data_IF_997367955816
#
_entry.id   IF_997367955816
#
_cell.length_a   1.000
_cell.length_b   1.000
_cell.length_c   1.000
_cell.angle_alpha   90.00
_cell.angle_beta   90.00
_cell.angle_gamma   90.00
#
_symmetry.space_group_name_H-M   'P 1'
#
loop_
_entity.id
_entity.type
_entity.pdbx_description
1 polymer ?
#
# COMPACT_ATOMS: atom_id res chain seq x y z
N UNK A 1 10.40 -9.34 -35.72
CA UNK A 1 9.91 -8.51 -34.51
C UNK A 1 9.62 -8.44 -33.41
N UNK A 2 9.69 -8.04 -32.61
CA UNK A 2 8.94 -8.10 -31.20
C UNK A 2 7.70 -8.85 -31.21
N UNK A 3 7.25 -10.16 -30.79
CA UNK A 3 6.36 -10.11 -30.66
C UNK A 3 5.14 -9.59 -29.65
N UNK A 4 3.80 -9.19 -30.61
CA UNK A 4 2.59 -9.14 -29.49
C UNK A 4 2.82 -9.80 -28.36
N UNK A 5 2.42 -8.74 -27.34
CA UNK A 5 2.47 -9.55 -25.72
C UNK A 5 1.04 -10.42 -25.94
N UNK A 6 0.67 -10.94 -24.67
CA UNK A 6 -0.17 -11.62 -24.24
C UNK A 6 -1.38 -11.11 -24.05
N UNK A 7 -2.56 -10.66 -24.41
CA UNK A 7 -3.59 -9.69 -23.65
C UNK A 7 -3.64 -10.75 -21.63
N UNK A 8 -3.99 -9.77 -21.45
CA UNK A 8 -4.84 -9.68 -19.96
C UNK A 8 -5.84 -10.69 -19.67
N UNK A 9 -5.75 -11.56 -19.31
CA UNK A 9 -6.68 -12.40 -18.23
C UNK A 9 -7.87 -11.41 -17.42
N UNK A 10 -7.13 -10.81 -16.08
CA UNK A 10 -8.04 -10.45 -15.23
C UNK A 10 -7.34 -9.13 -15.37
N UNK A 11 -8.06 -8.18 -16.44
CA UNK A 11 -7.60 -6.96 -16.77
C UNK A 11 -8.25 -5.97 -15.55
N UNK A 12 -7.94 -5.26 -14.68
CA UNK A 12 -8.38 -3.90 -13.76
C UNK A 12 -9.68 -2.95 -14.68
N UNK A 13 -10.89 -2.96 -13.89
CA UNK A 13 -11.95 -1.88 -14.83
C UNK A 13 -11.13 -0.54 -14.15
N UNK A 14 -10.37 -0.56 -13.48
CA UNK A 14 -10.49 1.05 -13.35
C UNK A 14 -8.82 1.70 -13.89
N UNK A 15 -8.45 0.59 -14.67
CA UNK A 15 -6.82 1.13 -15.26
C UNK A 15 -6.69 1.19 -16.47
N UNK A 16 -6.62 2.00 -17.05
CA UNK A 16 -5.54 1.55 -18.35
C UNK A 16 -4.31 0.64 -18.43
N UNK A 17 -4.46 -0.10 -19.13
CA UNK A 17 -2.91 -1.05 -19.37
C UNK A 17 -2.11 -0.84 -20.00
N UNK A 18 -0.67 -0.23 -20.53
CA UNK A 18 0.06 -0.50 -20.98
C UNK A 18 1.40 -1.80 -20.97
N UNK A 19 1.94 -2.93 -22.61
CA UNK A 19 2.74 -3.43 -21.73
C UNK A 19 4.26 -1.97 -21.66
N UNK A 20 5.13 -2.70 -20.25
CA UNK A 20 5.89 -2.47 -19.44
C UNK A 20 7.05 -1.61 -20.08
N UNK A 21 7.52 -2.22 -21.44
CA UNK A 21 8.58 -1.50 -22.13
C UNK A 21 8.29 -0.81 -23.45
N UNK A 22 6.91 -0.27 -23.52
CA UNK A 22 6.60 0.60 -24.03
C UNK A 22 6.35 1.86 -23.19
N UNK A 23 5.78 1.81 -22.09
CA UNK A 23 5.98 3.07 -21.32
C UNK A 23 7.54 3.36 -20.71
N UNK A 24 8.33 2.24 -20.67
CA UNK A 24 9.23 3.12 -19.90
C UNK A 24 10.16 3.65 -20.41
N UNK A 25 10.59 3.41 -21.88
CA UNK A 25 10.91 4.59 -22.98
C UNK A 25 10.95 6.14 -22.32
N UNK A 26 9.42 5.98 -22.17
CA UNK A 26 8.66 7.82 -22.29
C UNK A 26 9.24 8.51 -20.40
N UNK A 27 9.76 7.62 -19.80
CA UNK A 27 10.05 7.65 -17.98
C UNK A 27 11.84 8.43 -17.59
N UNK A 28 11.29 9.33 -16.88
CA UNK A 28 13.48 10.00 -16.97
C UNK A 28 13.99 8.94 -16.36
N UNK A 29 15.36 8.66 -17.31
CA UNK A 29 15.99 7.87 -17.19
C UNK A 29 16.45 7.83 -15.63
N UNK A 30 16.84 9.11 -14.72
CA UNK A 30 17.31 9.21 -13.81
C UNK A 30 16.60 10.31 -12.86
N UNK A 31 16.94 10.50 -11.72
CA UNK A 31 16.55 11.26 -10.52
C UNK A 31 15.32 11.32 -10.15
N UNK A 32 15.04 11.88 -8.94
CA UNK A 32 13.62 11.62 -8.18
C UNK A 32 12.27 12.02 -9.04
N UNK A 33 11.05 11.06 -9.63
CA UNK A 33 10.28 11.23 -10.13
C UNK A 33 9.30 10.33 -9.30
N UNK A 34 8.38 11.31 -9.89
CA UNK A 34 6.72 10.80 -9.42
C UNK A 34 6.13 9.95 -10.45
N UNK A 35 6.28 8.86 -10.27
CA UNK A 35 5.45 8.56 -11.80
C UNK A 35 3.92 7.99 -11.40
N UNK A 36 3.15 8.21 -12.08
CA UNK A 36 1.75 7.79 -11.07
C UNK A 36 0.59 7.48 -12.85
N UNK A 37 -0.59 6.58 -12.61
CA UNK A 37 -1.41 6.93 -13.30
C UNK A 37 -2.33 7.92 -12.67
N UNK A 38 -3.21 9.05 -13.49
CA UNK A 38 -3.76 10.26 -12.97
C UNK A 38 -3.77 10.78 -14.52
N UNK A 39 -5.36 11.33 -14.31
CA UNK A 39 -5.54 12.38 -14.84
C UNK A 39 -6.22 13.63 -14.57
N UNK A 40 -6.98 14.37 -15.16
CA UNK A 40 -7.20 15.90 -14.66
C UNK A 40 -8.01 15.83 -13.37
N UNK A 41 -9.15 15.06 -12.86
CA UNK A 41 -8.96 15.10 -11.42
C UNK A 41 -8.90 14.37 -10.25
N UNK A 42 -8.43 12.94 -10.87
CA UNK A 42 -7.81 12.09 -9.95
C UNK A 42 -6.30 11.35 -10.27
N UNK A 43 -5.59 10.72 -8.96
CA UNK A 43 -4.55 9.86 -9.43
C UNK A 43 -4.99 8.91 -8.53
N UNK A 44 -4.10 7.33 -9.08
CA UNK A 44 -3.99 5.81 -8.63
C UNK A 44 -3.10 6.24 -7.90
N UNK A 45 -3.15 5.97 -6.67
CA UNK A 45 -2.40 4.95 -5.46
C UNK A 45 -2.25 3.70 -5.57
N UNK A 46 -1.34 2.67 -5.21
CA UNK A 46 -1.44 1.79 -5.39
C UNK A 46 -0.88 1.52 -3.31
N UNK A 47 -1.66 0.60 -2.91
CA UNK A 47 -1.76 -0.60 -1.43
C UNK A 47 -1.13 -1.62 -1.18
N UNK A 48 -0.68 -2.01 -0.50
CA UNK A 48 -0.43 -3.93 -0.02
C UNK A 48 -1.34 -3.65 0.98
N UNK A 49 -2.52 -4.16 1.50
CA UNK A 49 -3.22 -4.28 2.81
C UNK A 49 -3.58 -5.89 3.17
N UNK A 50 -3.99 -6.05 3.88
CA UNK A 50 -4.80 -7.41 4.66
C UNK A 50 -6.00 -7.52 3.82
N UNK A 51 -6.19 -9.15 3.92
CA UNK A 51 -7.50 -9.46 2.93
C UNK A 51 -8.48 -9.09 3.77
N UNK A 52 -8.67 -8.77 5.07
CA UNK A 52 -9.53 -8.27 5.89
C UNK A 52 -9.75 -6.66 5.93
N UNK A 53 -8.75 -6.10 5.57
CA UNK A 53 -9.10 -4.40 5.11
C UNK A 53 -9.57 -4.67 3.83
N UNK A 54 -8.71 -5.14 2.49
CA UNK A 54 -8.88 -5.17 1.27
C UNK A 54 -10.54 -5.63 1.37
N UNK A 55 -11.31 -6.19 1.69
CA UNK A 55 -12.12 -6.98 1.25
C UNK A 55 -13.26 -5.85 2.48
N UNK A 56 -13.09 -5.04 3.15
CA UNK A 56 -13.85 -4.16 3.98
C UNK A 56 -13.96 -2.85 3.21
N UNK A 57 -12.61 -2.52 2.46
CA UNK A 57 -12.12 -1.25 1.74
C UNK A 57 -13.11 -1.44 -0.04
N UNK A 58 -13.07 -2.55 -0.58
CA UNK A 58 -13.79 -2.72 -1.68
C UNK A 58 -15.44 -2.16 -1.43
N UNK A 59 -15.41 -3.53 -0.48
CA UNK A 59 -17.17 -3.50 -0.06
C UNK A 59 -17.49 -1.76 0.26
N UNK A 60 -16.94 -0.96 1.12
CA UNK A 60 -17.72 -0.02 1.36
C UNK A 60 -17.03 1.76 0.62
N UNK A 61 -16.03 0.97 -0.24
CA UNK A 61 -15.30 2.09 -1.16
C UNK A 61 -14.71 3.31 -0.04
N UNK A 62 -14.22 2.42 0.65
CA UNK A 62 -13.65 3.53 2.29
C UNK A 62 -13.05 2.37 3.38
N UNK A 63 -12.46 2.46 4.16
CA UNK A 63 -11.76 2.18 5.53
C UNK A 63 -10.47 1.33 5.15
N UNK A 64 -9.79 1.51 4.70
CA UNK A 64 -8.37 1.07 5.00
C UNK A 64 -7.58 1.40 5.86
N UNK A 65 -8.29 1.62 7.49
CA UNK A 65 -7.15 2.17 8.53
C UNK A 65 -8.10 1.12 9.56
N UNK A 66 -6.83 0.79 10.18
CA UNK A 66 -7.46 -0.38 11.19
C UNK A 66 -5.93 -0.14 12.07
N UNK A 67 -6.51 0.57 13.55
CA UNK A 67 -5.60 1.22 14.59
C UNK A 67 -4.82 2.11 14.25
N UNK A 68 -3.84 2.19 14.51
CA UNK A 68 -2.60 3.78 14.72
C UNK A 68 -1.52 3.11 13.34
N UNK A 69 -1.62 1.96 12.92
CA UNK A 69 -0.96 1.78 11.75
C UNK A 69 -0.54 2.86 10.86
N UNK A 70 0.69 3.17 10.37
CA UNK A 70 0.52 4.26 9.33
C UNK A 70 0.48 3.66 7.57
N UNK A 71 -0.39 4.37 7.27
CA UNK A 71 -1.21 3.48 5.74
C UNK A 71 0.16 3.92 4.55
N UNK A 72 0.95 2.95 4.04
CA UNK A 72 1.94 3.04 3.23
C UNK A 72 1.09 3.00 1.70
N UNK A 73 1.46 4.12 0.85
CA UNK A 73 0.99 4.37 0.04
C UNK A 73 2.16 4.71 -1.68
N UNK A 74 2.36 3.99 -2.40
CA UNK A 74 2.99 4.25 -3.74
C UNK A 74 1.91 5.03 -4.86
N UNK A 75 3.04 5.87 -6.14
CA UNK A 75 2.05 6.06 -7.08
C UNK A 75 2.63 5.50 -8.16
N UNK A 76 3.97 4.74 -7.90
CA UNK A 76 3.95 3.77 -9.30
C UNK A 76 4.08 2.49 -8.42
N UNK A 77 3.22 1.62 -9.84
CA UNK A 77 3.28 0.20 -9.64
C UNK A 77 4.47 -0.88 -9.32
N UNK A 78 5.65 -0.73 -10.28
CA UNK A 78 6.56 -1.34 -10.57
C UNK A 78 7.53 -1.40 -9.28
N UNK A 79 7.29 -0.20 -8.60
CA UNK A 79 8.06 -0.20 -7.61
C UNK A 79 7.05 -0.36 -6.25
N UNK A 80 6.41 -0.04 -5.94
CA UNK A 80 5.28 -1.07 -5.26
C UNK A 80 5.22 -2.38 -5.24
N UNK A 81 5.29 -3.22 -6.49
CA UNK A 81 5.21 -4.85 -6.47
C UNK A 81 6.66 -5.22 -6.08
N UNK A 82 7.53 -4.72 -6.27
CA UNK A 82 8.99 -5.03 -6.42
C UNK A 82 9.12 -5.05 -4.35
N UNK A 83 8.04 -3.82 -3.89
CA UNK A 83 8.72 -3.50 -2.52
C UNK A 83 8.07 -4.64 -1.94
N UNK A 84 6.08 -5.11 -2.09
CA UNK A 84 5.45 -5.86 -1.51
C UNK A 84 5.67 -7.39 -1.96
N UNK A 85 6.96 -7.59 -2.83
CA UNK A 85 6.81 -9.31 -3.08
C UNK A 85 6.03 -9.80 -4.19
N UNK A 86 5.47 -8.86 -5.45
CA UNK A 86 4.35 -8.81 -6.32
C UNK A 86 3.01 -9.93 -5.23
N UNK A 87 2.85 -9.39 -4.02
CA UNK A 87 2.06 -10.22 -3.03
C UNK A 87 2.49 -11.59 -2.96
N UNK A 88 3.74 -12.05 -2.32
CA UNK A 88 3.90 -13.63 -2.23
C UNK A 88 3.68 -13.02 -0.47
N UNK A 89 3.79 -12.10 -0.36
CA UNK A 89 3.49 -11.72 1.35
C UNK A 89 2.53 -12.34 1.97
N UNK A 90 2.11 -13.17 2.87
CA UNK A 90 1.00 -13.44 3.68
C UNK A 90 1.11 -12.73 5.27
N UNK A 91 -0.34 -12.52 5.59
CA UNK A 91 -0.62 -12.30 7.49
C UNK A 91 -0.57 -13.82 7.90
N UNK A 92 -0.25 -13.15 8.98
CA UNK A 92 -1.03 -14.92 10.08
C UNK A 92 -2.03 -14.19 10.87
N UNK A 93 -2.73 -15.60 10.84
CA UNK A 93 -4.05 -15.64 11.62
C UNK A 93 -4.52 -14.70 12.82
N UNK A 94 -3.57 -14.86 13.69
CA UNK A 94 -3.96 -13.65 14.56
C UNK A 94 -3.95 -12.07 14.34
N UNK A 95 -2.92 -11.71 12.90
CA UNK A 95 -3.06 -10.45 12.52
C UNK A 95 -4.73 -10.34 11.78
N UNK A 96 -5.13 -11.13 11.26
CA UNK A 96 -6.61 -11.10 10.67
C UNK A 96 -7.60 -10.77 11.92
N UNK A 97 -7.46 -11.87 12.84
CA UNK A 97 -8.42 -11.80 14.21
C UNK A 97 -8.29 -10.35 14.75
N UNK A 98 -7.07 -10.02 15.24
CA UNK A 98 -7.08 -8.46 15.76
C UNK A 98 -7.75 -7.75 15.08
N UNK A 99 -7.64 -7.29 13.62
CA UNK A 99 -8.28 -6.74 12.51
C UNK A 99 -9.66 -6.92 12.16
N UNK A 100 -10.13 -8.07 12.21
CA UNK A 100 -11.45 -7.65 12.73
C UNK A 100 -12.55 -7.91 13.46
N UNK A 101 -11.58 -7.99 15.10
CA UNK A 101 -12.38 -7.20 16.27
C UNK A 101 -12.18 -5.69 16.67
N UNK A 102 -11.09 -5.12 15.92
CA UNK A 102 -11.57 -3.98 15.79
C UNK A 102 -12.69 -3.06 14.78
N UNK A 103 -12.45 -3.61 13.55
CA UNK A 103 -13.50 -3.30 12.68
C UNK A 103 -14.69 -3.72 13.82
N UNK A 104 -15.05 -5.03 13.82
CA UNK A 104 -16.40 -5.31 14.57
C UNK A 104 -16.46 -3.51 15.87
N UNK A 105 -15.89 -3.62 16.37
CA UNK A 105 -16.00 -2.77 17.90
C UNK A 105 -15.91 -1.16 17.04
N UNK A 106 -15.66 -0.79 16.26
CA UNK A 106 -15.93 1.01 15.48
C UNK A 106 -16.96 0.50 14.98
N UNK A 107 -17.66 -0.27 14.19
CA UNK A 107 -19.24 -0.67 13.90
C UNK A 107 -20.24 -0.83 14.89
N UNK A 108 -19.74 -0.98 16.27
CA UNK A 108 -20.43 -1.00 16.97
C UNK A 108 -21.08 0.06 17.70
N UNK A 109 -19.87 0.89 17.88
CA UNK A 109 -19.72 2.24 18.25
C UNK A 109 -20.68 3.46 17.60
N UNK A 110 -20.52 3.05 16.21
CA UNK A 110 -21.37 4.09 15.22
C UNK A 110 -23.18 3.78 15.00
N UNK A 111 -23.55 2.64 15.32
CA UNK A 111 -24.64 2.55 16.03
C UNK A 111 -25.49 3.51 17.11
N UNK A 112 -26.06 4.52 17.64
CA UNK A 112 -27.10 4.95 18.43
C UNK A 112 -27.69 3.93 18.98
N UNK A 113 -27.34 4.01 20.36
CA UNK A 113 -27.50 2.72 21.22
C UNK A 113 -29.87 2.82 20.84
N UNK A 114 -30.10 1.68 20.44
CA UNK A 114 -31.23 1.15 20.66
C UNK A 114 -31.28 0.01 21.71
N UNK A 115 -31.29 0.02 22.81
CA UNK A 115 -31.16 -0.90 23.94
C UNK A 115 -32.01 -2.08 23.58
N UNK A 116 -30.82 -3.40 23.57
CA UNK A 116 -31.11 -4.33 24.05
C UNK A 116 -30.51 -5.28 24.59
N UNK A 117 -30.05 -4.98 26.10
CA UNK A 117 -29.41 -6.18 26.39
C UNK A 117 -29.79 -7.43 26.28
N UNK A 118 -29.28 -8.32 25.31
CA UNK A 118 -29.81 -9.44 24.95
C UNK A 118 -28.33 -10.18 25.23
N UNK A 119 -28.00 -11.00 26.13
CA UNK A 119 -26.87 -11.39 26.90
C UNK A 119 -26.67 -12.65 25.51
N UNK A 120 -26.11 -12.37 24.40
CA UNK A 120 -25.78 -13.34 23.62
C UNK A 120 -23.89 -13.58 23.85
N UNK A 121 -23.98 -14.27 25.31
CA UNK A 121 -22.87 -15.14 24.82
C UNK A 121 -22.86 -16.34 24.48
N UNK A 122 -22.87 -16.67 22.99
CA UNK A 122 -22.63 -17.78 22.43
C UNK A 122 -22.05 -17.67 20.32
N UNK A 123 -21.40 -18.29 20.53
CA UNK A 123 -20.80 -18.82 19.19
C UNK A 123 -19.94 -17.34 18.71
N UNK A 124 -19.10 -17.50 19.41
CA UNK A 124 -17.82 -17.52 18.07
C UNK A 124 -17.54 -18.69 17.80
N UNK A 125 -17.95 -19.08 16.77
CA UNK A 125 -17.33 -20.18 16.26
C UNK A 125 -16.11 -20.23 15.95
N UNK A 126 -15.76 -21.21 16.96
CA UNK A 126 -13.86 -21.86 16.40
C UNK A 126 -14.08 -21.80 14.37
N UNK A 127 -13.96 -20.49 13.86
CA UNK A 127 -13.50 -20.82 12.68
C UNK A 127 -12.03 -21.09 12.56
N UNK A 128 -11.29 -22.50 12.45
CA UNK A 128 -10.46 -22.69 12.32
C UNK A 128 -9.31 -21.51 11.45
N UNK A 129 -8.74 -20.81 11.79
CA UNK A 129 -7.77 -20.02 11.20
C UNK A 129 -6.21 -20.62 11.56
N UNK A 130 -5.74 -21.31 10.67
CA UNK A 130 -4.82 -22.19 10.74
C UNK A 130 -3.81 -21.88 9.48
N UNK A 131 -4.45 -21.28 8.85
CA UNK A 131 -4.08 -20.51 7.52
C UNK A 131 -3.67 -19.05 7.32
N UNK A 132 -2.30 -19.05 7.30
CA UNK A 132 -2.08 -18.02 6.67
C UNK A 132 -2.61 -17.18 5.35
N UNK A 133 -2.99 -15.81 5.06
CA UNK A 133 -3.59 -15.22 4.26
C UNK A 133 -3.16 -14.39 3.04
N UNK A 134 -3.03 -14.62 1.75
CA UNK A 134 -2.45 -13.59 0.95
C UNK A 134 -2.96 -12.40 1.19
N UNK A 135 -1.91 -11.58 1.38
CA UNK A 135 -2.23 -9.43 1.26
C UNK A 135 -2.52 -9.44 0.04
N UNK A 136 -3.62 -8.06 -0.25
CA UNK A 136 -4.37 -7.45 -1.46
C UNK A 136 -3.58 -6.78 -1.36
N UNK A 137 -3.27 -6.47 -2.82
CA UNK A 137 -2.88 -5.08 -3.43
C UNK A 137 -4.41 -4.04 -3.87
N UNK A 138 -4.59 -2.87 -3.38
CA UNK A 138 -5.51 -2.07 -3.73
C UNK A 138 -5.10 -1.47 -5.06
N UNK A 139 -5.55 -0.75 -6.27
CA UNK A 139 -5.86 0.44 -6.72
C UNK A 139 -6.53 1.51 -5.98
N UNK A 140 -5.78 2.39 -5.59
CA UNK A 140 -7.51 3.59 -4.98
C UNK A 140 -7.03 4.87 -6.05
N UNK A 141 -8.18 5.08 -6.93
CA UNK A 141 -8.61 6.42 -6.75
C UNK A 141 -8.64 7.60 -6.33
N UNK A 142 -7.81 8.73 -6.22
CA UNK A 142 -8.54 9.92 -5.48
C UNK A 142 -8.37 10.78 -6.19
N UNK A 143 -8.91 12.03 -5.35
CA UNK A 143 -9.03 13.43 -6.06
C UNK A 143 -7.58 14.30 -6.21
N UNK A 144 -7.33 14.25 -7.19
CA UNK A 144 -5.79 14.93 -7.66
C UNK A 144 -5.81 15.86 -6.70
N UNK A 145 -6.51 16.99 -6.25
CA UNK A 145 -5.67 17.92 -5.16
C UNK A 145 -5.87 17.75 -3.59
N UNK A 146 -6.30 16.58 -3.16
CA UNK A 146 -5.96 15.86 -1.60
C UNK A 146 -4.43 14.94 -2.34
N UNK A 147 -4.12 14.70 -3.00
CA UNK A 147 -2.31 13.86 -3.45
C UNK A 147 -1.71 15.44 -3.23
N UNK A 148 -2.13 16.42 -4.13
CA UNK A 148 -1.38 17.72 -4.05
C UNK A 148 -1.03 18.31 -2.70
N UNK A 149 -1.68 18.20 -2.01
CA UNK A 149 -1.99 18.93 -0.38
C UNK A 149 -0.90 17.81 0.14
N UNK A 150 -0.82 16.80 -0.15
CA UNK A 150 -0.10 15.52 0.44
C UNK A 150 1.26 16.05 0.46
N UNK A 151 1.53 16.27 -1.06
CA UNK A 151 3.01 16.34 -1.43
C UNK A 151 3.58 17.76 -0.63
N UNK A 152 2.38 18.98 -1.17
CA UNK A 152 2.95 19.75 -0.23
C UNK A 152 3.02 20.17 1.43
N UNK A 153 2.40 19.24 2.20
CA UNK A 153 2.77 18.99 3.45
C UNK A 153 3.77 17.84 3.78
N UNK A 154 4.12 17.20 2.81
CA UNK A 154 4.76 15.92 3.06
C UNK A 154 6.08 16.16 3.79
N UNK A 155 6.96 15.68 4.63
CA UNK A 155 7.89 15.84 5.48
C UNK A 155 8.59 14.61 4.98
N UNK A 156 10.38 14.87 4.58
CA UNK A 156 11.05 13.62 4.71
C UNK A 156 11.13 12.75 6.09
N UNK A 157 11.08 11.60 5.31
CA UNK A 157 11.57 10.33 6.63
C UNK A 157 13.01 10.66 7.10
N UNK A 158 13.47 10.87 8.22
CA UNK A 158 14.32 11.08 8.78
C UNK A 158 15.06 9.87 9.29
N UNK A 159 16.72 9.59 9.20
CA UNK A 159 17.57 8.52 10.10
C UNK A 159 17.15 8.27 11.29
N UNK A 160 16.18 9.32 12.13
CA UNK A 160 15.92 9.03 13.52
C UNK A 160 14.64 8.18 13.39
N UNK A 161 13.65 8.56 12.06
CA UNK A 161 12.33 7.69 12.15
C UNK A 161 12.71 5.97 11.90
N UNK A 162 14.03 5.99 11.18
CA UNK A 162 14.42 4.39 10.28
C UNK A 162 13.81 3.41 11.17
N UNK A 163 14.74 3.13 12.25
CA UNK A 163 14.34 1.99 13.16
C UNK A 163 12.93 1.19 13.43
N UNK A 164 12.01 2.59 13.72
CA UNK A 164 10.46 1.75 13.92
C UNK A 164 10.00 2.01 12.25
N UNK A 165 10.65 1.63 11.46
CA UNK A 165 9.55 2.13 10.05
C UNK A 165 10.23 1.07 9.18
N UNK A 166 10.84 0.13 9.04
CA UNK A 166 11.60 -0.79 7.60
C UNK A 166 11.23 -2.09 8.53
N UNK A 167 10.73 -2.63 9.55
CA UNK A 167 10.49 -3.66 10.06
C UNK A 167 9.10 -4.32 11.19
N UNK A 168 8.93 -3.56 11.38
CA UNK A 168 7.89 -3.30 13.11
C UNK A 168 6.45 -3.64 12.56
N UNK A 169 6.59 -3.76 11.40
CA UNK A 169 4.56 -3.91 10.76
C UNK A 169 4.82 -5.41 10.54
N UNK A 170 5.55 -6.28 10.57
CA UNK A 170 5.13 -7.96 10.40
C UNK A 170 5.77 -8.69 11.45
N UNK A 171 6.58 -8.07 12.26
CA UNK A 171 6.93 -8.78 13.53
C UNK A 171 5.50 -8.85 14.72
N UNK A 172 4.52 -8.89 14.32
CA UNK A 172 3.24 -8.83 15.07
C UNK A 172 3.70 -10.35 16.42
N UNK A 173 4.92 -9.75 16.60
CA UNK A 173 4.39 -10.74 18.30
C UNK A 173 3.40 -9.90 19.19
N UNK A 174 2.63 -10.87 19.74
CA UNK A 174 1.16 -10.49 20.30
C UNK A 174 1.26 -9.66 21.58
N UNK A 175 2.45 -8.82 21.78
CA UNK A 175 2.88 -8.24 23.10
C UNK A 175 3.47 -7.08 22.78
N UNK A 176 3.60 -6.08 21.18
CA UNK A 176 3.85 -5.02 20.81
C UNK A 176 2.85 -4.62 20.12
N UNK A 177 1.90 -4.44 20.94
CA UNK A 177 1.04 -3.17 20.78
C UNK A 177 0.68 -2.16 21.95
N UNK A 178 1.10 -0.89 21.27
CA UNK A 178 -0.12 0.61 21.24
C UNK A 178 1.08 1.68 21.00
N UNK A 179 0.70 2.63 20.38
CA UNK A 179 0.84 3.97 20.37
C UNK A 179 2.18 4.69 20.69
N UNK A 180 3.12 4.07 20.35
CA UNK A 180 4.73 4.83 20.09
C UNK A 180 5.35 4.40 21.33
N UNK A 181 4.81 3.47 21.94
CA UNK A 181 5.80 2.85 22.94
C UNK A 181 6.95 1.97 22.65
N UNK A 182 8.16 2.29 22.96
CA UNK A 182 9.18 1.56 22.48
C UNK A 182 10.05 0.61 24.09
N UNK A 183 10.55 -0.39 24.30
CA UNK A 183 11.22 -0.60 24.92
C UNK A 183 12.71 -0.17 25.12
N UNK A 184 13.11 1.03 25.67
CA UNK A 184 14.31 0.81 25.59
C UNK A 184 14.82 1.18 27.49
N UNK A 185 16.34 0.79 28.06
CA UNK A 185 16.63 0.45 28.64
C UNK A 185 16.12 -0.08 30.18
N UNK A 186 15.47 -1.24 29.82
CA UNK A 186 14.31 -2.02 30.77
C UNK A 186 13.08 -0.99 30.94
N UNK A 187 12.58 -0.29 30.84
CA UNK A 187 11.36 0.22 30.69
C UNK A 187 10.73 0.61 29.22
N UNK A 188 9.23 0.74 29.17
CA UNK A 188 8.50 1.42 28.40
C UNK A 188 8.76 2.88 27.93
N UNK A 189 9.00 3.20 27.04
CA UNK A 189 9.03 5.04 26.90
C UNK A 189 7.91 5.09 25.80
N UNK A 190 7.18 6.16 26.21
CA UNK A 190 6.28 6.62 24.81
C UNK A 190 7.21 7.63 23.90
N UNK A 191 7.50 7.35 22.94
CA UNK A 191 8.21 8.53 21.84
C UNK A 191 7.09 9.45 21.60
N UNK A 192 6.70 10.39 21.97
CA UNK A 192 5.94 11.61 21.73
C UNK A 192 6.62 12.27 20.66
N UNK A 193 6.96 11.96 19.25
CA UNK A 193 7.86 12.34 18.07
C UNK A 193 6.39 12.93 17.40
N UNK A 194 5.98 14.24 17.22
CA UNK A 194 4.85 14.78 16.27
C UNK A 194 5.00 13.75 14.79
N UNK A 195 4.71 12.39 14.38
CA UNK A 195 4.59 12.21 13.41
C UNK A 195 3.80 12.79 12.51
N UNK A 196 5.02 13.55 11.60
CA UNK A 196 4.08 14.15 10.28
C UNK A 196 3.05 13.59 9.75
N UNK A 197 2.08 14.42 9.36
CA UNK A 197 0.48 13.71 9.10
C UNK A 197 1.01 13.28 7.64
N UNK A 198 1.77 13.77 6.83
CA UNK A 198 2.36 12.87 5.12
C UNK A 198 3.75 12.88 6.08
N UNK A 199 4.50 11.83 5.73
CA UNK A 199 6.17 11.77 5.52
C UNK A 199 6.11 10.83 4.01
N UNK A 200 7.21 11.33 3.62
CA UNK A 200 7.93 10.49 2.30
C UNK A 200 9.34 10.27 2.54
N UNK A 201 9.38 9.48 1.17
CA UNK A 201 11.07 8.59 1.17
C UNK A 201 10.91 8.49 -0.49
N UNK A 202 11.95 8.60 -0.51
CA UNK A 202 13.02 8.42 -2.15
C UNK A 202 13.10 6.72 -2.27
N UNK A 203 12.34 6.11 -2.78
CA UNK A 203 12.79 4.71 -2.91
C UNK A 203 13.68 4.37 -4.49
N UNK A 204 14.47 3.15 -4.82
CA UNK A 204 14.80 3.23 -5.92
C UNK A 204 13.71 2.65 -6.71
N UNK A 205 13.84 3.27 -7.82
CA UNK A 205 13.23 2.44 -9.23
C UNK A 205 13.93 1.26 -9.54
N UNK A 206 13.23 0.18 -10.43
CA UNK A 206 13.65 -1.26 -10.58
C UNK A 206 12.72 -1.41 -11.83
N UNK A 207 13.72 -2.43 -12.69
CA UNK A 207 12.92 -3.37 -13.25
C UNK A 207 11.78 -4.15 -12.83
N UNK A 208 11.23 -4.59 -13.69
CA UNK A 208 10.38 -5.85 -12.88
C UNK A 208 11.30 -7.14 -12.97
N UNK A 209 11.36 -7.45 -12.00
CA UNK A 209 12.01 -8.44 -11.37
C UNK A 209 11.26 -9.44 -10.29
N UNK A 210 12.15 -10.65 -10.38
CA UNK A 210 12.05 -12.24 -9.14
C UNK A 210 13.67 -11.85 -9.10
N UNK A 211 13.83 -12.39 -7.49
CA UNK A 211 13.08 -12.47 -6.49
C UNK A 211 13.29 -10.83 -5.49
N UNK A 212 12.72 -10.93 -4.13
CA UNK A 212 11.96 -9.80 -3.80
C UNK A 212 12.27 -9.26 -2.71
N UNK A 213 13.61 -9.67 -2.22
CA UNK A 213 14.43 -8.65 -0.70
C UNK A 213 15.71 -8.74 -1.59
N UNK A 214 16.07 -7.71 -2.04
CA UNK A 214 17.24 -6.81 -2.65
C UNK A 214 17.31 -6.93 -3.99
N UNK A 215 16.34 -6.28 -4.86
CA UNK A 215 16.92 -5.85 -6.51
C UNK A 215 18.16 -5.63 -6.52
N UNK A 216 18.87 -6.65 -6.83
CA UNK A 216 20.48 -6.44 -6.87
C UNK A 216 20.60 -5.12 -7.23
N UNK A 217 22.05 -4.59 -7.21
CA UNK A 217 22.71 -3.34 -7.64
C UNK A 217 22.20 -2.83 -9.08
N UNK A 218 22.21 -3.99 -9.99
CA UNK A 218 22.13 -4.03 -11.64
C UNK A 218 20.79 -4.00 -11.96
N UNK A 219 19.65 -4.18 -10.89
CA UNK A 219 18.14 -4.51 -11.37
C UNK A 219 17.68 -2.83 -10.68
N UNK A 220 18.93 -2.01 -9.93
CA UNK A 220 18.16 -1.22 -9.36
C UNK A 220 17.86 0.34 -10.53
N UNK A 221 17.41 0.98 -11.43
CA UNK A 221 17.66 2.41 -11.98
C UNK A 221 18.14 3.48 -11.21
N UNK A 222 18.64 4.66 -12.26
CA UNK A 222 19.03 5.41 -11.67
C UNK A 222 18.22 6.63 -11.43
N UNK A 223 16.81 6.36 -11.31
CA UNK A 223 15.53 6.86 -11.18
C UNK A 223 15.16 6.53 -9.47
N UNK A 224 14.14 7.71 -8.60
CA UNK A 224 13.58 7.30 -7.90
C UNK A 224 12.07 7.41 -7.77
N UNK A 225 11.20 6.67 -6.92
CA UNK A 225 9.97 6.41 -7.14
C UNK A 225 9.58 6.66 -5.75
N UNK A 226 8.25 7.95 -5.11
CA UNK A 226 8.06 8.08 -4.36
C UNK A 226 6.69 6.93 -3.51
N UNK A 227 7.33 7.27 -2.11
CA UNK A 227 6.42 6.36 -1.25
C UNK A 227 6.17 7.41 -0.13
N UNK A 228 5.28 7.90 0.42
CA UNK A 228 4.18 8.20 1.36
C UNK A 228 3.91 7.20 2.31
N UNK A 229 3.77 7.74 3.81
CA UNK A 229 3.19 7.15 4.88
C UNK A 229 2.16 8.30 5.34
N UNK A 230 1.07 7.88 5.21
CA UNK A 230 -0.08 8.94 5.39
C UNK A 230 -0.08 8.38 7.20
N UNK A 231 -0.26 9.33 8.07
CA UNK A 231 -0.59 8.90 9.76
C UNK A 231 -1.84 9.86 10.00
N UNK A 232 -2.42 9.30 11.47
CA UNK A 232 -3.35 10.39 12.09
C UNK A 232 -4.55 10.66 11.22
N UNK A 233 -4.99 11.91 10.92
CA UNK A 233 -6.10 12.56 10.08
C UNK A 233 -5.97 12.56 8.57
N UNK A 234 -4.66 12.46 7.85
CA UNK A 234 -4.55 12.44 6.58
C UNK A 234 -4.89 11.08 6.45
N UNK A 235 -4.70 9.96 7.02
CA UNK A 235 -5.39 8.66 6.38
C UNK A 235 -6.79 8.34 6.92
N UNK A 236 -7.45 8.83 7.45
CA UNK A 236 -9.04 9.72 7.79
C UNK A 236 -9.29 10.51 6.31
N UNK A 237 -8.44 11.13 5.86
CA UNK A 237 -8.73 12.31 4.84
C UNK A 237 -8.85 11.05 3.11
N UNK A 238 -7.83 10.26 3.36
CA UNK A 238 -8.38 9.04 2.27
C UNK A 238 -9.56 8.73 2.33
N UNK A 239 -10.12 8.61 3.71
CA UNK A 239 -11.41 7.90 3.63
C UNK A 239 -12.86 8.52 2.82
N UNK A 240 -12.59 9.85 3.05
CA UNK A 240 -13.25 10.92 2.50
C UNK A 240 -13.11 11.53 1.01
N UNK A 241 -11.38 11.20 0.28
CA UNK A 241 -10.97 11.72 -0.95
C UNK A 241 -11.35 10.34 -1.62
N UNK A 242 -11.48 9.64 -1.77
CA UNK A 242 -11.53 7.80 -2.21
C UNK A 242 -12.35 8.22 -3.26
N UNK A 243 -12.77 8.23 -5.02
CA UNK A 243 -12.81 8.18 -5.77
C UNK A 243 -13.59 6.44 -6.36
N UNK A 244 -12.82 5.40 -6.14
CA UNK A 244 -12.50 4.33 -6.21
C UNK A 244 -11.60 3.34 -5.69
N UNK A 245 -11.90 1.96 -4.92
CA UNK A 245 -11.40 0.85 -4.54
C UNK A 245 -11.40 0.25 -5.48
N UNK A 246 -10.16 -0.67 -5.83
CA UNK A 246 -10.34 -1.99 -6.98
C UNK A 246 -9.31 -2.58 -6.16
N UNK A 247 -9.98 -4.06 -5.68
CA UNK A 247 -8.68 -5.16 -5.46
C UNK A 247 -8.44 -5.84 -6.85
N UNK A 248 -6.93 -5.10 -7.28
CA UNK A 248 -6.00 -5.70 -8.42
C UNK A 248 -5.30 -6.93 -8.06
N UNK A 249 -5.35 -7.54 -6.73
CA UNK A 249 -4.54 -8.71 -6.63
C UNK A 249 -4.85 -9.77 -7.74
N UNK A 250 -5.86 -10.20 -8.45
CA UNK A 250 -5.92 -11.06 -9.73
C UNK A 250 -4.77 -10.29 -10.23
N UNK A 251 -5.27 -9.44 -10.90
CA UNK A 251 -4.24 -8.94 -12.09
C UNK A 251 -2.63 -8.98 -11.17
N UNK A 252 -2.31 -8.73 -9.97
CA UNK A 252 -0.83 -9.09 -9.73
C UNK A 252 0.14 -10.54 -9.67
N UNK A 253 -1.41 -11.11 -9.62
CA UNK A 253 -0.99 -12.72 -9.14
C UNK A 253 -0.67 -13.43 -11.13
N UNK A 254 -1.35 -12.60 -11.88
CA UNK A 254 -1.22 -13.21 -13.46
C UNK A 254 0.59 -12.32 -13.86
N UNK A 255 0.77 -10.78 -13.15
CA UNK A 255 1.76 -10.64 -13.81
C UNK A 255 3.00 -10.98 -13.16
N UNK A 256 2.60 -11.56 -11.86
CA UNK A 256 3.71 -12.24 -11.30
C UNK A 256 3.88 -13.67 -11.71
N UNK A 257 2.69 -14.43 -12.35
CA UNK A 257 3.11 -15.59 -12.73
C UNK A 257 3.73 -15.53 -14.36
N UNK A 258 3.86 -14.61 -15.26
CA UNK A 258 4.58 -13.70 -16.02
C UNK A 258 5.58 -13.83 -15.73
N UNK A 259 6.06 -13.12 -15.04
CA UNK A 259 7.37 -12.89 -14.36
C UNK A 259 8.16 -14.54 -13.98
N UNK A 260 7.63 -15.25 -13.12
CA UNK A 260 8.15 -16.52 -13.16
C UNK A 260 8.23 -17.28 -14.23
N UNK A 261 7.28 -17.07 -15.14
CA UNK A 261 6.98 -18.31 -16.45
C UNK A 261 8.09 -17.75 -17.45
N UNK A 262 8.44 -16.98 -17.71
CA UNK A 262 9.02 -16.39 -18.78
C UNK A 262 10.08 -15.49 -18.41
N UNK A 263 10.69 -14.87 -17.83
CA UNK A 263 11.88 -14.23 -17.29
C UNK A 263 11.99 -12.96 -18.38
N UNK A 264 10.84 -12.39 -19.04
CA UNK A 264 10.35 -11.93 -20.99
C UNK A 264 9.49 -11.37 -20.06
N UNK A 265 10.41 -9.44 -19.95
CA UNK A 265 9.57 -8.61 -19.89
C UNK A 265 8.53 -8.26 -20.65
N UNK A 266 8.91 -8.40 -22.15
CA UNK A 266 7.54 -7.65 -23.33
C UNK A 266 6.34 -8.62 -22.65
N UNK A 267 6.36 -9.07 -22.08
CA UNK A 267 4.59 -10.00 -21.90
C UNK A 267 4.40 -9.28 -20.72
N UNK A 268 4.75 -8.60 -19.89
CA UNK A 268 4.75 -7.53 -18.79
C UNK A 268 3.46 -6.40 -19.45
N UNK A 269 2.44 -6.28 -18.46
CA UNK A 269 1.46 -5.34 -18.65
C UNK A 269 1.46 -4.34 -17.36
N UNK A 270 1.37 -3.36 -16.92
CA UNK A 270 1.72 -2.62 -16.34
C UNK A 270 0.32 -1.49 -16.35
N UNK A 271 0.19 -0.50 -15.32
CA UNK A 271 -0.36 0.65 -15.36
C UNK A 271 -0.11 1.61 -16.17
N UNK A 272 -0.56 2.00 -17.27
CA UNK A 272 -0.22 3.37 -18.05
C UNK A 272 0.18 4.29 -16.74
N UNK A 273 1.35 4.55 -16.59
CA UNK A 273 2.10 6.10 -15.75
C UNK A 273 2.74 6.93 -16.75
N UNK A 274 2.88 7.71 -16.16
CA UNK A 274 3.53 9.55 -16.82
C UNK A 274 3.87 10.11 -15.31
N UNK A 275 4.94 10.64 -16.28
CA UNK A 275 5.52 11.86 -14.88
C UNK A 275 4.69 12.55 -14.25
N UNK A 276 4.48 12.88 -12.98
CA UNK A 276 3.40 13.89 -12.36
C UNK A 276 3.61 14.68 -12.26
N UNK A 277 3.41 16.08 -12.77
CA UNK A 277 3.52 17.35 -12.50
C UNK A 277 3.84 18.19 -11.10
N UNK A 278 3.95 17.58 -10.00
CA UNK A 278 4.21 17.72 -8.74
C UNK A 278 5.07 19.13 -8.29
N UNK A 279 4.96 20.09 -7.18
CA UNK A 279 5.56 21.10 -6.87
C UNK A 279 6.82 20.25 -6.89
N UNK A 280 7.73 20.82 -7.21
CA UNK A 280 9.34 20.48 -6.28
C UNK A 280 9.41 20.33 -4.91
N UNK A 281 9.23 19.23 -4.11
CA UNK A 281 9.58 19.05 -3.13
C UNK A 281 10.42 20.16 -2.19
N UNK A 282 10.13 21.21 -1.44
CA UNK A 282 11.07 22.00 -1.24
C UNK A 282 12.07 21.30 -0.55
N UNK A 283 13.12 20.77 -0.69
CA UNK A 283 14.62 20.85 -0.15
C UNK A 283 14.94 22.14 1.17
N UNK A 284 14.75 21.31 2.40
CA UNK A 284 14.80 22.27 2.92
C UNK A 284 15.57 21.96 4.22
#
# INVERSE_FOLDING_TARGET
MPRSPLPVEHPPESLTLEPYWKQSGRWPSSGQSILANYNADSITIYMDVSKVIAERAVKKQRGFRVGHEPMRVYTSFVPMQAYTEWNTKLDPPHKLKYQQDIIAIRERRMKPSRAVYENNNNNITNRNSSNSEQRRTLAVRIERRIFDHWIEIAKPITEEDAPYLDDVGDLFHGTEDFNGWVFLDGYWRYHMYEKPDVAYRWVNDVHPCLPLNGARPQQRLARQSLQLRLHGDMAIALDRACLGVEDITPFVNEMRTRLTLKQIVPDLWTPTESPYPAPSFKYT
#
